data_IF_821194937359
#
_entry.id   IF_821194937359
#
_cell.length_a   1.000
_cell.length_b   1.000
_cell.length_c   1.000
_cell.angle_alpha   90.00
_cell.angle_beta   90.00
_cell.angle_gamma   90.00
#
_symmetry.space_group_name_H-M   'P 1'
#
loop_
_entity.id
_entity.type
_entity.pdbx_description
1 polymer ?
#
# COMPACT_ATOMS: atom_id res chain seq x y z
N UNK A 1 14.15 -23.29 4.69
CA UNK A 1 12.96 -23.13 4.04
C UNK A 1 12.56 -21.97 4.60
N UNK A 2 12.77 -21.12 3.74
CA UNK A 2 13.03 -19.11 3.37
C UNK A 2 11.12 -19.00 3.01
N UNK A 3 10.30 -19.24 4.43
CA UNK A 3 8.59 -19.08 4.34
C UNK A 3 8.56 -17.71 3.57
N UNK A 4 7.31 -18.41 2.40
CA UNK A 4 6.52 -17.63 1.60
C UNK A 4 5.76 -16.20 2.08
N UNK A 5 6.23 -16.18 3.13
CA UNK A 5 5.47 -14.68 4.21
C UNK A 5 5.52 -13.34 3.33
N UNK A 6 6.56 -13.43 2.57
CA UNK A 6 6.79 -11.67 1.72
C UNK A 6 6.70 -11.65 0.15
N UNK A 7 6.14 -13.17 -0.47
CA UNK A 7 6.05 -12.62 -1.99
C UNK A 7 5.10 -11.83 -2.44
N UNK A 8 4.56 -11.42 -2.17
CA UNK A 8 4.02 -9.75 -2.12
C UNK A 8 4.93 -8.72 -2.26
N UNK A 9 5.38 -8.62 -1.17
CA UNK A 9 6.66 -7.49 -1.07
C UNK A 9 7.97 -7.70 -1.77
N UNK A 10 8.10 -8.62 -2.24
CA UNK A 10 9.30 -9.06 -3.52
C UNK A 10 8.59 -8.87 -4.76
N UNK A 11 7.70 -8.79 -5.08
CA UNK A 11 6.87 -8.76 -6.58
C UNK A 11 6.96 -7.19 -6.46
N UNK A 12 6.69 -6.37 -5.50
CA UNK A 12 6.60 -4.98 -5.59
C UNK A 12 7.78 -4.30 -5.93
N UNK A 13 8.31 -3.52 -7.06
CA UNK A 13 9.40 -2.95 -7.90
C UNK A 13 9.94 -1.85 -7.14
N UNK A 14 9.13 -1.38 -6.18
CA UNK A 14 9.39 0.20 -5.70
C UNK A 14 8.55 -0.02 -4.60
N UNK A 15 9.30 -0.51 -2.96
CA UNK A 15 8.64 -0.49 -1.78
C UNK A 15 8.62 1.07 -1.39
N UNK A 16 7.02 1.20 -0.69
CA UNK A 16 7.02 2.53 -0.06
C UNK A 16 6.76 3.70 -0.83
N UNK A 17 6.44 3.92 -2.55
CA UNK A 17 6.08 4.68 -2.99
C UNK A 17 4.75 5.22 -2.81
N UNK A 18 3.78 4.36 -2.10
CA UNK A 18 2.22 4.95 -1.79
C UNK A 18 2.81 6.29 -0.80
N UNK A 19 3.74 5.69 0.26
CA UNK A 19 4.25 7.15 1.48
C UNK A 19 5.33 7.74 0.78
N UNK A 20 5.70 7.64 0.03
CA UNK A 20 6.30 8.79 -0.52
C UNK A 20 5.34 9.88 -1.59
N UNK A 21 4.43 9.33 -2.25
CA UNK A 21 3.70 9.80 -2.72
C UNK A 21 2.62 10.75 -1.92
N UNK A 22 2.38 10.15 -0.54
CA UNK A 22 1.31 10.79 0.67
C UNK A 22 1.81 11.09 1.33
N UNK A 23 3.62 11.80 1.40
CA UNK A 23 4.14 12.33 1.88
C UNK A 23 4.06 12.08 3.50
N UNK A 24 3.83 10.48 3.81
CA UNK A 24 3.87 9.64 5.13
C UNK A 24 5.34 8.88 5.19
N UNK A 25 6.25 9.42 6.58
CA UNK A 25 7.18 8.11 6.72
C UNK A 25 6.95 6.68 6.06
N UNK A 26 7.57 6.36 5.57
CA UNK A 26 7.57 4.87 5.19
C UNK A 26 7.63 3.63 6.36
N UNK A 27 6.83 3.26 6.83
CA UNK A 27 6.55 2.48 8.29
C UNK A 27 5.52 2.52 9.26
N UNK A 28 5.03 4.01 8.88
CA UNK A 28 3.45 4.73 9.75
C UNK A 28 2.56 4.56 8.97
N UNK A 29 1.61 4.33 9.69
CA UNK A 29 0.47 4.12 9.38
C UNK A 29 -0.12 5.02 8.45
N UNK A 30 -0.54 4.41 7.50
CA UNK A 30 -1.22 5.54 6.45
C UNK A 30 -2.44 5.94 6.93
N UNK A 31 -3.10 7.27 6.94
CA UNK A 31 -4.52 7.49 7.40
C UNK A 31 -5.12 7.54 6.44
N UNK A 32 -6.50 6.98 6.93
CA UNK A 32 -7.95 6.63 6.16
C UNK A 32 -8.32 7.56 5.39
N UNK A 33 -8.25 8.84 5.59
CA UNK A 33 -8.68 10.19 4.50
C UNK A 33 -7.85 10.14 3.37
N UNK A 34 -6.33 10.18 3.84
CA UNK A 34 -5.36 10.25 2.48
C UNK A 34 -5.46 9.05 1.97
N UNK A 35 -5.56 8.04 2.14
CA UNK A 35 -5.64 6.40 1.30
C UNK A 35 -6.97 6.41 0.73
N UNK A 36 -8.13 6.95 1.09
CA UNK A 36 -9.25 7.33 0.35
C UNK A 36 -9.05 8.29 -0.73
N UNK A 37 -8.68 9.02 -0.31
CA UNK A 37 -8.48 10.27 -1.19
C UNK A 37 -7.34 9.97 -2.53
N UNK A 38 -6.34 9.14 -2.44
CA UNK A 38 -5.40 8.52 -3.14
C UNK A 38 -6.34 7.53 -4.02
N UNK A 39 -6.92 6.80 -3.54
CA UNK A 39 -7.78 5.93 -4.29
C UNK A 39 -8.84 6.54 -5.08
N UNK A 40 -9.10 7.49 -4.71
CA UNK A 40 -10.13 8.48 -6.32
C UNK A 40 -9.16 9.12 -7.05
N UNK A 41 -7.70 9.12 -6.98
CA UNK A 41 -7.09 10.51 -7.76
C UNK A 41 -6.60 9.87 -9.37
N UNK A 42 -6.89 8.90 -9.59
CA UNK A 42 -7.20 8.37 -10.91
C UNK A 42 -4.84 7.74 -11.21
N UNK A 43 -4.87 6.76 -11.90
CA UNK A 43 -3.90 6.53 -12.08
C UNK A 43 -2.93 5.52 -11.76
N UNK A 44 -2.01 5.21 -11.55
CA UNK A 44 -1.05 4.49 -10.63
C UNK A 44 -1.07 4.60 -8.99
N UNK A 45 -0.77 6.01 -8.84
CA UNK A 45 -1.23 6.31 -7.43
C UNK A 45 -2.28 5.35 -6.73
N UNK A 46 -3.56 5.67 -7.58
CA UNK A 46 -4.73 4.98 -7.25
C UNK A 46 -4.60 3.53 -7.08
N UNK A 47 -3.95 2.57 -8.01
CA UNK A 47 -3.94 1.40 -8.11
C UNK A 47 -3.46 1.05 -6.78
N UNK A 48 -1.85 1.68 -6.42
CA UNK A 48 -1.32 1.57 -4.87
C UNK A 48 -2.31 1.79 -4.07
N UNK A 49 -3.34 2.66 -3.85
CA UNK A 49 -3.91 2.72 -2.92
C UNK A 49 -5.49 1.66 -2.56
N UNK A 50 -5.62 1.70 -3.73
CA UNK A 50 -6.41 0.23 -3.46
C UNK A 50 -5.83 -1.25 -3.39
N UNK A 51 -4.73 -1.60 -3.68
CA UNK A 51 -4.00 -2.71 -3.41
C UNK A 51 -4.34 -2.71 -1.87
N UNK A 52 -3.54 -1.40 -1.00
CA UNK A 52 -3.41 -1.10 0.66
C UNK A 52 -4.32 -0.93 0.94
N UNK A 53 -5.99 -0.93 0.70
CA UNK A 53 -7.08 -1.10 1.12
C UNK A 53 -7.40 -2.77 0.95
N UNK A 54 -7.75 -3.53 -0.22
CA UNK A 54 -7.53 -5.08 -0.16
C UNK A 54 -6.24 -5.65 0.89
N UNK A 55 -5.19 -5.51 1.05
CA UNK A 55 -4.19 -5.54 1.79
C UNK A 55 -4.54 -5.65 3.45
N UNK A 56 -5.11 -4.37 3.67
CA UNK A 56 -5.61 -4.38 4.52
C UNK A 56 -6.78 -5.27 5.30
N UNK A 57 -7.59 -5.28 4.60
CA UNK A 57 -8.55 -6.00 4.69
C UNK A 57 -8.44 -7.63 4.65
N UNK A 58 -7.49 -8.18 4.02
CA UNK A 58 -6.96 -9.65 4.14
C UNK A 58 -6.10 -10.09 5.46
N UNK A 59 -5.79 -8.48 6.20
CA UNK A 59 -4.82 -8.87 7.13
C UNK A 59 -5.78 -9.38 8.36
N UNK A 60 -7.32 -8.03 7.82
CA UNK A 60 -7.75 -8.29 9.37
C UNK A 60 -9.23 -9.36 9.53
N UNK A 61 -8.83 -10.51 8.71
CA UNK A 61 -9.75 -11.45 8.09
C UNK A 61 -9.27 -12.73 8.54
#
# INVERSE_FOLDING_TARGET
>A
MANSKKWIAKAIKQPGALHRQLKVPVGKKIPLGKLNAASKKGRILEMRARLAKTLKKLKNK
#
